data_IF_933896090555
#
_entry.id   IF_933896090555
#
_cell.length_a   1.000
_cell.length_b   1.000
_cell.length_c   1.000
_cell.angle_alpha   90.00
_cell.angle_beta   90.00
_cell.angle_gamma   90.00
#
_symmetry.space_group_name_H-M   'P 1'
#
loop_
_entity.id
_entity.type
_entity.pdbx_description
1 polymer ?
#
# COMPACT_ATOMS: atom_id res chain seq x y z
N UNK A 1 2.37 -14.57 -5.93
CA UNK A 1 2.06 -12.98 -6.47
C UNK A 1 2.03 -12.52 -5.08
N UNK A 2 1.50 -13.14 -3.93
CA UNK A 2 1.16 -12.12 -2.36
C UNK A 2 2.22 -12.52 -2.04
N UNK A 3 2.90 -13.30 -1.99
CA UNK A 3 4.16 -13.93 -1.37
C UNK A 3 5.53 -12.48 -1.92
N UNK A 4 5.54 -11.84 -3.40
CA UNK A 4 6.25 -10.78 -3.91
C UNK A 4 6.01 -9.92 -3.28
N UNK A 5 4.62 -9.51 -3.20
CA UNK A 5 3.89 -8.43 -2.71
C UNK A 5 4.47 -8.31 -1.24
N UNK A 6 4.31 -9.27 -0.06
CA UNK A 6 5.17 -9.21 1.01
C UNK A 6 6.37 -8.85 1.33
N UNK A 7 7.20 -9.24 0.03
CA UNK A 7 8.49 -8.66 0.26
C UNK A 7 8.67 -7.29 -0.29
N UNK A 8 7.92 -6.90 -1.04
CA UNK A 8 7.84 -5.18 -1.92
C UNK A 8 7.66 -4.43 -0.55
N UNK A 9 6.44 -5.12 0.36
CA UNK A 9 5.99 -4.04 1.80
C UNK A 9 7.31 -3.91 2.70
N UNK A 10 8.08 -5.48 2.93
CA UNK A 10 9.33 -5.87 3.68
C UNK A 10 10.57 -4.59 3.39
N UNK A 11 10.38 -4.88 2.09
CA UNK A 11 12.04 -4.08 1.70
C UNK A 11 11.42 -2.37 1.49
N UNK A 12 10.15 -2.56 1.42
CA UNK A 12 10.15 -0.82 1.49
C UNK A 12 9.76 -0.07 3.14
N UNK A 13 9.11 -1.43 3.74
CA UNK A 13 9.40 -0.95 5.30
C UNK A 13 10.87 -1.00 6.21
N UNK A 14 11.81 -1.53 5.43
CA UNK A 14 13.13 -1.69 5.80
C UNK A 14 13.99 -0.69 5.54
N UNK A 15 13.46 0.17 4.17
CA UNK A 15 14.15 1.30 3.34
C UNK A 15 13.99 2.29 4.36
N UNK A 16 12.34 2.49 5.31
CA UNK A 16 12.00 3.66 5.78
C UNK A 16 12.56 3.70 7.29
N UNK A 17 13.41 2.68 7.65
CA UNK A 17 13.88 2.80 9.19
C UNK A 17 14.45 3.81 9.38
N UNK A 18 14.49 4.31 10.37
CA UNK A 18 15.00 5.20 10.75
C UNK A 18 15.26 7.15 10.05
N UNK A 19 13.58 7.19 9.46
CA UNK A 19 13.41 8.27 8.88
C UNK A 19 11.94 8.63 9.31
N UNK A 20 11.59 10.06 9.49
CA UNK A 20 10.02 10.20 9.90
C UNK A 20 9.01 10.29 8.75
N UNK A 21 8.48 9.12 7.84
CA UNK A 21 7.26 9.03 7.27
C UNK A 21 6.00 9.79 7.65
N UNK A 22 5.74 10.76 7.04
CA UNK A 22 4.46 11.51 7.90
C UNK A 22 3.39 11.18 6.51
N UNK A 23 3.78 10.86 5.23
CA UNK A 23 2.98 10.67 3.91
C UNK A 23 2.99 9.04 3.89
N UNK A 24 1.42 8.57 2.98
CA UNK A 24 1.39 7.67 3.24
C UNK A 24 2.78 6.28 2.46
N UNK A 25 2.85 4.94 2.32
CA UNK A 25 3.44 4.02 1.90
C UNK A 25 2.58 3.70 0.75
N UNK A 26 3.23 3.61 -0.48
CA UNK A 26 2.36 3.78 -1.96
C UNK A 26 2.47 2.75 -2.01
N UNK A 27 1.60 1.52 -2.54
CA UNK A 27 2.14 -0.13 -3.49
C UNK A 27 1.34 0.56 -5.25
N UNK A 28 2.28 0.56 -5.92
CA UNK A 28 2.65 0.85 -7.27
C UNK A 28 1.35 0.29 -7.92
N UNK A 29 0.49 -0.13 -8.77
CA UNK A 29 -0.39 -0.97 -9.37
C UNK A 29 -0.57 -0.29 -10.79
N UNK A 30 0.74 -0.70 -11.75
CA UNK A 30 0.78 -0.34 -13.13
C UNK A 30 1.71 -1.12 -14.05
N UNK A 31 1.67 -1.81 -13.09
CA UNK A 31 3.07 -3.22 -13.90
C UNK A 31 2.24 -4.11 -14.89
N UNK A 32 2.57 -3.84 -16.08
CA UNK A 32 2.27 -4.22 -17.07
C UNK A 32 1.79 -6.12 -17.34
N UNK A 33 2.64 -7.24 -16.31
CA UNK A 33 2.64 -8.13 -15.72
C UNK A 33 1.12 -8.52 -14.99
N UNK A 34 1.30 -7.71 -14.15
CA UNK A 34 0.63 -7.84 -13.43
C UNK A 34 -1.05 -7.81 -14.02
N UNK A 35 -1.05 -6.66 -14.61
CA UNK A 35 -2.51 -6.80 -16.33
C UNK A 35 -3.05 -8.28 -16.39
N UNK A 36 -2.11 -9.13 -16.42
CA UNK A 36 -2.17 -10.38 -17.11
C UNK A 36 -3.07 -11.16 -16.05
N UNK A 37 -3.25 -11.12 -14.90
CA UNK A 37 -3.51 -11.67 -13.65
C UNK A 37 -5.27 -10.88 -13.74
N UNK A 38 -6.14 -11.67 -12.46
CA UNK A 38 -7.19 -11.86 -12.50
C UNK A 38 -7.61 -10.21 -11.43
N UNK A 39 -8.60 -9.48 -11.11
CA UNK A 39 -8.65 -8.51 -10.71
C UNK A 39 -8.83 -8.92 -8.93
N UNK A 40 -9.25 -10.38 -8.57
CA UNK A 40 -9.25 -10.33 -7.02
C UNK A 40 -7.54 -11.14 -7.37
N UNK A 41 -6.90 -11.70 -7.64
CA UNK A 41 -5.09 -11.74 -7.24
C UNK A 41 -4.66 -10.44 -7.25
N UNK A 42 -4.22 -9.41 -8.08
CA UNK A 42 -3.94 -8.02 -7.95
C UNK A 42 -4.36 -7.72 -7.21
N UNK A 43 -5.67 -7.79 -6.42
CA UNK A 43 -6.35 -6.77 -5.05
C UNK A 43 -5.68 -7.64 -3.71
N UNK A 44 -5.62 -9.08 -3.98
CA UNK A 44 -5.00 -9.90 -2.95
C UNK A 44 -3.06 -8.96 -2.62
N UNK A 45 -2.46 -8.70 -3.69
CA UNK A 45 -0.83 -8.60 -3.81
C UNK A 45 -1.40 -7.30 -2.85
N UNK A 46 -2.27 -6.23 -3.39
CA UNK A 46 -1.91 -5.21 -2.91
C UNK A 46 -2.81 -5.37 -1.52
N UNK A 47 -3.40 -5.91 -0.82
CA UNK A 47 -4.29 -6.33 0.11
C UNK A 47 -3.16 -6.93 1.07
N UNK A 48 -2.09 -7.90 0.75
CA UNK A 48 -1.07 -8.02 1.22
C UNK A 48 -0.03 -7.02 1.77
N UNK A 49 0.37 -6.30 0.31
CA UNK A 49 1.46 -5.20 0.93
C UNK A 49 0.59 -4.11 1.74
N UNK A 50 -0.55 -3.53 1.57
CA UNK A 50 -0.82 -2.87 2.72
C UNK A 50 -0.91 -3.03 4.28
N UNK A 51 -1.17 -4.52 4.34
CA UNK A 51 -1.85 -5.06 6.03
C UNK A 51 -0.36 -5.23 6.62
N UNK A 52 0.70 -5.48 5.61
CA UNK A 52 1.92 -5.42 6.47
C UNK A 52 2.68 -3.60 6.64
N UNK A 53 2.47 -3.36 5.60
CA UNK A 53 2.43 -1.65 5.88
C UNK A 53 1.64 -1.07 6.89
N UNK A 54 0.50 -1.55 7.22
CA UNK A 54 -0.02 -1.59 8.62
C UNK A 54 0.49 -1.66 9.85
N UNK A 55 0.93 -3.28 9.54
CA UNK A 55 1.31 -3.83 10.81
C UNK A 55 2.98 -3.38 11.22
N UNK A 56 3.34 -2.95 10.47
CA UNK A 56 4.68 -1.97 10.55
C UNK A 56 4.48 -0.19 11.25
N UNK A 57 3.09 -0.20 11.14
CA UNK A 57 2.63 0.97 11.77
C UNK A 57 2.96 2.54 11.00
N UNK A 58 2.42 1.91 9.81
CA UNK A 58 2.77 3.22 8.69
C UNK A 58 1.34 3.11 7.96
N UNK A 59 1.19 4.43 7.21
CA UNK A 59 0.19 4.55 6.22
C UNK A 59 -0.46 3.86 5.22
N UNK A 60 -0.76 2.80 4.74
CA UNK A 60 -1.00 2.09 3.35
C UNK A 60 -1.56 3.18 2.39
N UNK A 61 -1.14 3.32 0.94
CA UNK A 61 -2.25 3.77 -0.11
C UNK A 61 -1.75 3.09 -1.32
N UNK A 62 -2.70 3.03 -2.38
CA UNK A 62 -2.46 2.58 -3.62
C UNK A 62 -2.28 3.30 -4.71
N UNK A 63 -1.90 3.54 -5.31
CA UNK A 63 -1.57 4.27 -7.05
C UNK A 63 -1.89 3.35 -7.66
N UNK A 64 -2.74 3.99 -8.88
CA UNK A 64 -3.19 2.94 -10.13
C UNK A 64 -3.39 4.15 -10.56
N UNK A 65 -3.45 4.22 -12.22
CA UNK A 65 -4.38 5.16 -13.07
C UNK A 65 -5.79 4.81 -12.96
N UNK A 66 -7.15 5.25 -13.53
CA UNK A 66 -8.16 5.38 -13.81
C UNK A 66 -8.86 3.70 -14.21
N UNK A 67 -7.86 3.74 -15.32
CA UNK A 67 -8.00 2.10 -16.28
C UNK A 67 -7.87 1.02 -15.29
N UNK A 68 -6.82 0.84 -14.26
CA UNK A 68 -6.20 -0.02 -13.51
C UNK A 68 -7.17 -0.05 -12.36
N UNK A 69 -7.66 0.92 -12.24
CA UNK A 69 -8.94 1.09 -10.81
C UNK A 69 -10.32 0.73 -11.56
N UNK A 70 -10.40 0.57 -12.98
CA UNK A 70 -11.67 0.52 -13.36
C UNK A 70 -11.70 -1.30 -13.63
N UNK A 71 -10.75 -1.54 -14.12
CA UNK A 71 -10.66 -3.10 -14.70
C UNK A 71 -9.91 -4.02 -14.50
N UNK A 72 -8.52 -3.51 -13.32
CA UNK A 72 -7.64 -4.45 -12.68
C UNK A 72 -7.86 -4.88 -11.26
N UNK A 73 -8.31 -4.30 -10.34
CA UNK A 73 -8.81 -3.71 -9.00
C UNK A 73 -10.27 -4.06 -8.69
N UNK A 74 -10.63 -5.10 -7.66
CA UNK A 74 -11.38 -5.44 -6.92
C UNK A 74 -11.50 -4.74 -5.50
N UNK A 75 -12.01 -3.77 -5.67
CA UNK A 75 -12.01 -2.11 -4.35
C UNK A 75 -12.54 -3.26 -2.86
N UNK A 76 -13.25 -4.43 -3.37
CA UNK A 76 -14.15 -4.59 -2.26
C UNK A 76 -13.59 -5.34 -1.23
N UNK A 77 -12.29 -5.83 -2.03
CA UNK A 77 -11.53 -6.52 -0.62
C UNK A 77 -10.36 -5.23 -0.32
N UNK A 78 -9.96 -4.08 -0.92
CA UNK A 78 -9.21 -3.23 -0.57
C UNK A 78 -9.68 -1.93 0.59
N UNK A 79 -10.92 -2.42 0.87
CA UNK A 79 -12.39 -1.47 1.66
C UNK A 79 -11.08 -0.24 3.19
N UNK A 80 -11.23 0.60 3.15
CA UNK A 80 -10.13 1.53 3.98
C UNK A 80 -8.84 2.14 3.43
N UNK A 81 -8.67 1.75 2.08
CA UNK A 81 -7.50 2.00 1.50
C UNK A 81 -7.56 3.37 1.03
N UNK A 82 -6.64 4.11 1.16
CA UNK A 82 -6.73 5.25 0.46
C UNK A 82 -6.32 5.18 -1.12
N UNK A 83 -6.50 6.01 -1.75
CA UNK A 83 -6.08 5.77 -3.67
C UNK A 83 -5.51 7.43 -4.12
N UNK A 84 -4.29 6.76 -4.46
CA UNK A 84 -4.01 8.17 -5.06
C UNK A 84 -3.81 7.82 -6.75
N UNK A 85 -4.70 8.12 -7.37
CA UNK A 85 -5.22 7.80 -9.16
C UNK A 85 -4.52 8.73 -9.94
N UNK A 86 -4.02 8.01 -10.61
CA UNK A 86 -3.66 9.05 -12.01
C UNK A 86 -4.46 9.22 -13.25
N UNK A 87 -4.95 10.36 -13.30
CA UNK A 87 -5.53 10.87 -14.77
C UNK A 87 -5.01 11.93 -15.79
N UNK A 88 -4.08 11.68 -17.20
CA UNK A 88 -3.58 13.12 -17.67
C UNK A 88 -4.80 13.18 -18.74
N UNK A 89 -4.78 14.38 -18.90
CA UNK A 89 -5.84 14.99 -19.86
C UNK A 89 -4.96 16.49 -20.80
N UNK A 90 -5.62 16.83 -22.01
CA UNK A 90 -5.06 18.10 -22.45
C UNK A 90 -5.69 19.27 -22.07
N UNK A 91 -6.51 19.26 -20.50
CA UNK A 91 -7.43 19.92 -19.90
C UNK A 91 -7.38 19.42 -18.33
N UNK A 92 -6.82 20.45 -17.33
CA UNK A 92 -7.10 20.17 -15.90
C UNK A 92 -8.44 19.72 -15.72
N UNK A 93 -8.49 18.51 -15.67
CA UNK A 93 -10.09 17.98 -15.23
C UNK A 93 -10.29 16.73 -14.48
N UNK A 94 -10.41 16.97 -13.02
CA UNK A 94 -10.35 15.65 -12.29
C UNK A 94 -10.94 14.34 -12.28
N UNK A 95 -10.50 13.46 -11.88
CA UNK A 95 -11.63 12.05 -12.12
C UNK A 95 -12.76 12.64 -11.48
N UNK A 96 -14.15 11.73 -11.54
CA UNK A 96 -14.99 11.59 -10.76
C UNK A 96 -14.75 11.28 -9.36
N UNK A 97 -14.97 12.23 -8.45
CA UNK A 97 -14.49 11.85 -7.07
C UNK A 97 -15.72 11.04 -6.77
N UNK A 98 -15.98 10.47 -7.05
CA UNK A 98 -18.12 9.73 -6.53
C UNK A 98 -17.71 8.59 -6.75
N UNK A 99 -17.20 7.96 -7.94
CA UNK A 99 -16.43 7.03 -8.74
C UNK A 99 -15.24 6.55 -8.30
N UNK A 100 -13.92 7.60 -8.05
CA UNK A 100 -13.06 6.64 -7.73
C UNK A 100 -12.21 6.65 -6.54
N UNK A 101 -13.18 7.80 -5.31
CA UNK A 101 -12.73 7.42 -4.19
C UNK A 101 -11.47 8.19 -3.85
N UNK A 102 -10.64 8.72 -4.30
CA UNK A 102 -8.58 9.42 -4.49
C UNK A 102 -9.12 10.15 -3.21
N UNK A 103 -7.67 10.09 -2.65
CA UNK A 103 -6.93 11.34 -2.07
C UNK A 103 -5.69 11.95 -2.30
N UNK A 104 -5.46 11.62 -3.65
CA UNK A 104 -4.92 12.10 -4.12
C UNK A 104 -4.83 12.20 -6.01
N UNK A 105 -4.74 12.97 -6.53
CA UNK A 105 -4.77 12.95 -7.77
C UNK A 105 -3.77 13.68 -8.85
N UNK A 106 -2.96 12.77 -9.39
CA UNK A 106 -2.03 12.98 -10.56
C UNK A 106 -2.37 13.50 -11.37
N UNK A 107 -2.43 14.90 -11.92
CA UNK A 107 -3.09 15.10 -13.34
C UNK A 107 -2.00 15.43 -14.08
N UNK A 108 -0.57 14.98 -14.30
CA UNK A 108 0.30 15.29 -15.28
C UNK A 108 1.62 13.92 -14.83
N UNK A 109 2.00 13.19 -15.93
CA UNK A 109 3.32 12.96 -15.64
C UNK A 109 4.16 13.80 -16.54
N UNK A 110 4.27 14.93 -16.58
CA UNK A 110 4.65 16.33 -17.26
C UNK A 110 5.67 15.97 -18.81
N UNK A 111 5.44 14.73 -19.06
CA UNK A 111 5.65 13.91 -20.07
C UNK A 111 4.97 14.54 -21.35
N UNK A 112 4.19 15.61 -21.88
CA UNK A 112 3.89 16.15 -22.77
C UNK A 112 4.24 17.16 -23.29
N UNK A 113 4.61 16.98 -24.42
CA UNK A 113 5.26 18.26 -25.73
C UNK A 113 4.16 19.53 -25.78
N UNK A 114 3.43 19.57 -25.36
CA UNK A 114 2.52 20.70 -25.55
C UNK A 114 0.88 20.64 -24.41
N UNK A 115 0.80 21.87 -24.18
CA UNK A 115 -0.70 22.02 -23.40
C UNK A 115 -0.48 22.25 -21.88
N UNK A 116 -1.82 21.91 -21.04
CA UNK A 116 -1.28 22.09 -19.52
C UNK A 116 -0.81 20.84 -18.77
N UNK A 117 -0.16 19.73 -19.54
CA UNK A 117 0.53 18.49 -19.34
C UNK A 117 1.74 18.66 -18.85
N UNK A 118 2.33 19.43 -20.02
CA UNK A 118 3.87 19.76 -19.84
C UNK A 118 4.55 20.76 -18.33
N UNK A 119 5.27 20.12 -17.86
CA UNK A 119 5.95 20.85 -16.79
C UNK A 119 6.94 21.25 -17.20
N UNK A 120 7.80 21.52 -17.95
CA UNK A 120 9.13 21.88 -18.52
C UNK A 120 8.97 23.15 -18.51
N UNK A 121 10.15 23.45 -17.10
CA UNK A 121 10.08 24.68 -16.79
C UNK A 121 9.38 25.40 -16.14
N UNK A 122 8.12 25.12 -15.50
CA UNK A 122 7.50 25.48 -14.24
C UNK A 122 8.02 25.23 -13.55
N UNK A 123 8.69 24.75 -12.89
CA UNK A 123 9.25 24.41 -11.61
C UNK A 123 10.30 24.92 -11.09
N UNK A 124 10.13 25.75 -10.02
CA UNK A 124 11.65 26.58 -9.81
C UNK A 124 12.47 25.71 -9.23
N UNK A 125 13.40 25.83 -9.78
CA UNK A 125 14.79 24.67 -9.73
C UNK A 125 14.78 23.84 -10.36
N UNK A 126 14.23 23.29 -10.93
CA UNK A 126 14.23 22.01 -12.22
C UNK A 126 14.06 23.04 -13.36
N UNK A 127 15.06 22.27 -14.29
CA UNK A 127 15.56 22.95 -15.44
C UNK A 127 14.60 22.37 -16.39
N UNK A 128 14.39 23.18 -17.69
CA UNK A 128 13.56 23.04 -18.71
C UNK A 128 14.07 21.50 -19.53
N UNK A 129 13.22 21.08 -20.04
CA UNK A 129 13.48 19.46 -20.89
C UNK A 129 13.13 18.49 -19.72
N UNK A 130 13.31 18.79 -18.15
CA UNK A 130 13.06 17.76 -17.31
C UNK A 130 11.44 17.66 -16.99
N UNK A 131 10.86 16.49 -16.75
CA UNK A 131 9.12 16.33 -16.92
C UNK A 131 8.97 16.07 -15.21
N UNK A 132 8.40 16.58 -14.56
CA UNK A 132 7.83 16.42 -13.31
C UNK A 132 6.67 15.86 -12.92
N UNK A 133 5.81 15.66 -12.30
CA UNK A 133 4.89 14.65 -11.97
C UNK A 133 4.26 15.53 -11.25
N UNK A 134 2.97 16.31 -11.45
CA UNK A 134 2.21 17.05 -10.81
C UNK A 134 0.61 16.64 -10.06
N UNK A 135 0.49 17.05 -8.77
CA UNK A 135 -0.35 15.98 -7.59
C UNK A 135 -1.57 17.43 -7.59
N UNK A 136 -2.53 16.96 -6.77
CA UNK A 136 -3.32 17.85 -6.20
C UNK A 136 -3.70 17.16 -5.12
N UNK A 137 -3.43 17.20 -3.76
CA UNK A 137 -3.34 16.58 -2.29
C UNK A 137 -5.19 16.77 -1.99
N UNK A 138 -5.59 16.19 -1.34
CA UNK A 138 -7.22 16.55 -1.06
C UNK A 138 -6.76 16.47 0.28
N UNK A 139 -6.40 15.39 0.93
CA UNK A 139 -6.50 15.00 2.55
C UNK A 139 -4.44 15.75 2.56
N UNK A 140 -4.34 16.30 3.85
CA UNK A 140 -3.43 17.06 4.77
C UNK A 140 -3.10 15.60 5.50
N UNK A 141 -2.14 14.38 5.01
CA UNK A 141 -1.73 13.58 5.62
C UNK A 141 -0.87 13.79 7.11
N UNK A 142 -0.12 15.33 6.96
CA UNK A 142 0.79 15.24 7.87
C UNK A 142 -0.11 15.54 9.34
N UNK A 143 -1.25 15.79 9.03
CA UNK A 143 -2.32 15.62 10.06
C UNK A 143 -3.18 14.48 10.30
N UNK A 144 -3.14 13.40 9.89
CA UNK A 144 -3.95 12.28 9.59
C UNK A 144 -2.46 10.96 10.19
N UNK A 145 -1.12 11.44 9.65
CA UNK A 145 -0.09 10.74 10.02
C UNK A 145 0.55 10.90 10.97
N UNK A 146 0.76 10.45 12.54
CA UNK A 146 1.79 11.00 13.39
C UNK A 146 3.06 10.20 13.02
N UNK A 147 4.39 11.26 12.60
CA UNK A 147 5.40 10.83 12.01
C UNK A 147 5.85 9.75 13.82
N UNK A 148 6.28 8.61 13.18
CA UNK A 148 7.42 7.87 13.95
C UNK A 148 8.50 7.50 13.74
N UNK A 149 9.62 7.37 14.80
CA UNK A 149 10.92 7.14 14.92
C UNK A 149 10.78 5.21 14.31
N UNK A 150 10.70 4.30 13.90
CA UNK A 150 10.69 3.44 13.35
C UNK A 150 11.82 2.41 13.55
N UNK A 151 11.92 2.02 14.90
CA UNK A 151 13.57 1.10 14.55
C UNK A 151 13.09 -0.21 14.30
N UNK A 152 14.50 -0.80 13.64
CA UNK A 152 14.01 -2.14 13.18
C UNK A 152 13.73 -3.40 13.91
N UNK A 153 14.12 -3.02 15.65
CA UNK A 153 14.15 -4.07 16.65
C UNK A 153 12.25 -3.89 17.14
N UNK A 154 11.67 -3.15 16.41
CA UNK A 154 9.72 -3.34 16.71
C UNK A 154 9.18 -3.23 15.80
N UNK A 155 9.74 -4.08 14.75
CA UNK A 155 9.61 -4.36 13.29
C UNK A 155 9.39 -6.01 13.24
N UNK A 156 8.29 -7.25 13.56
CA UNK A 156 8.66 -8.09 12.88
C UNK A 156 8.18 -8.44 11.97
N UNK A 157 9.16 -8.74 10.24
CA UNK A 157 7.94 -9.34 9.36
C UNK A 157 6.94 -10.39 9.31
N UNK A 158 6.40 -9.97 8.79
CA UNK A 158 4.92 -11.46 8.34
C UNK A 158 5.96 -12.61 7.94
N UNK A 159 5.62 -14.28 8.78
CA UNK A 159 6.15 -14.98 7.76
C UNK A 159 5.76 -15.11 6.39
N UNK A 160 6.38 -15.85 5.88
CA UNK A 160 5.66 -16.52 4.57
C UNK A 160 4.41 -16.92 4.71
N UNK A 161 3.18 -16.61 3.70
CA UNK A 161 2.06 -17.42 3.80
C UNK A 161 2.55 -18.71 3.32
N UNK A 162 1.88 -19.63 4.56
CA UNK A 162 2.74 -21.09 4.27
C UNK A 162 1.88 -21.49 3.06
N UNK A 163 2.87 -21.93 2.38
CA UNK A 163 2.55 -22.71 1.12
C UNK A 163 1.94 -24.34 0.88
N UNK A 164 1.81 -24.42 1.86
CA UNK A 164 0.95 -25.95 1.95
C UNK A 164 1.79 -27.14 1.87
N UNK A 165 2.76 -27.19 2.83
CA UNK A 165 3.39 -28.30 2.71
C UNK A 165 3.59 -29.01 4.37
N UNK A 166 2.96 -30.44 4.77
CA UNK A 166 2.08 -30.22 5.87
C UNK A 166 3.63 -31.07 6.21
N UNK A 167 4.66 -30.29 6.92
CA UNK A 167 5.69 -30.89 7.83
C UNK A 167 5.24 -30.39 8.77
N UNK A 168 5.43 -31.07 9.69
CA UNK A 168 4.98 -31.13 11.48
C UNK A 168 5.93 -30.23 12.35
N UNK A 169 6.04 -29.21 11.85
CA UNK A 169 6.25 -28.01 12.68
C UNK A 169 5.42 -27.43 13.69
N UNK A 170 5.55 -27.37 15.09
CA UNK A 170 4.84 -26.54 15.50
C UNK A 170 4.42 -25.32 14.93
N UNK A 171 3.02 -24.47 15.20
CA UNK A 171 3.32 -23.05 14.60
C UNK A 171 3.50 -22.45 16.01
N UNK A 172 4.89 -21.03 15.55
CA UNK A 172 5.20 -20.22 16.37
C UNK A 172 4.39 -19.28 16.91
N UNK A 173 4.80 -19.43 18.41
CA UNK A 173 4.12 -18.07 19.43
C UNK A 173 3.86 -16.71 18.68
N UNK A 174 2.64 -16.38 18.41
CA UNK A 174 2.70 -14.85 17.94
C UNK A 174 0.81 -14.82 17.36
N UNK A 175 0.96 -13.75 16.79
CA UNK A 175 -0.49 -13.28 16.11
C UNK A 175 -0.42 -13.83 14.35
N UNK A 176 -1.20 -14.65 14.12
CA UNK A 176 -1.78 -15.04 12.85
C UNK A 176 -3.05 -14.74 12.26
N UNK A 177 -2.81 -14.95 10.95
CA UNK A 177 -4.06 -15.06 9.97
C UNK A 177 -4.47 -15.79 9.03
N UNK A 178 -5.09 -16.56 9.32
CA UNK A 178 -6.03 -17.69 8.14
C UNK A 178 -6.81 -17.15 7.32
N UNK A 179 -7.50 -17.18 6.39
CA UNK A 179 -9.00 -16.67 5.63
C UNK A 179 -9.29 -15.66 6.62
N UNK A 180 -8.70 -14.70 6.66
CA UNK A 180 -8.98 -12.86 6.89
C UNK A 180 -9.27 -13.00 8.29
N UNK A 181 -9.09 -13.83 9.02
CA UNK A 181 -9.80 -13.75 10.58
C UNK A 181 -8.22 -14.29 11.53
N UNK A 182 -8.02 -13.77 12.46
CA UNK A 182 -6.88 -13.43 13.16
C UNK A 182 -7.14 -14.60 14.38
N UNK A 183 -5.40 -15.32 14.91
CA UNK A 183 -5.20 -16.34 15.78
C UNK A 183 -4.21 -16.19 16.47
N UNK A 184 -4.13 -16.43 17.62
CA UNK A 184 -2.99 -16.52 18.58
C UNK A 184 -2.29 -17.53 18.89
N UNK A 185 -1.00 -18.15 18.54
CA UNK A 185 -0.31 -19.38 18.89
C UNK A 185 0.07 -19.18 20.10
N UNK A 186 -0.07 -19.64 21.24
CA UNK A 186 0.36 -19.68 22.40
C UNK A 186 1.93 -19.99 22.48
N UNK A 187 2.53 -19.83 23.87
CA UNK A 187 4.04 -20.60 23.89
C UNK A 187 3.74 -21.90 23.94
N UNK A 188 3.02 -22.64 24.36
CA UNK A 188 3.01 -24.25 24.11
C UNK A 188 2.69 -24.62 22.52
N UNK A 189 2.55 -23.32 21.55
CA UNK A 189 2.26 -23.92 20.16
C UNK A 189 0.84 -24.29 19.91
N UNK A 190 -0.42 -23.88 20.96
CA UNK A 190 -1.64 -23.80 20.89
C UNK A 190 -2.40 -22.85 20.25
N UNK A 191 -3.30 -22.88 19.22
CA UNK A 191 -4.27 -21.91 18.89
C UNK A 191 -5.35 -21.56 19.91
N UNK A 192 -4.99 -20.20 20.12
CA UNK A 192 -6.18 -19.60 21.08
C UNK A 192 -7.48 -18.90 20.21
N UNK A 193 -8.68 -19.67 20.82
CA UNK A 193 -9.82 -19.13 20.40
C UNK A 193 -10.30 -18.40 21.18
N UNK A 194 -11.79 -17.50 20.88
CA UNK A 194 -12.35 -17.36 21.99
C UNK A 194 -12.21 -16.53 23.66
N UNK A 195 -10.68 -15.93 23.53
CA UNK A 195 -9.93 -15.33 24.42
C UNK A 195 -9.76 -14.13 23.66
N UNK A 196 -9.31 -13.24 25.24
CA UNK A 196 -9.24 -11.69 24.90
C UNK A 196 -7.53 -11.72 24.71
N UNK A 197 -6.59 -11.87 23.35
CA UNK A 197 -5.23 -11.50 23.68
C UNK A 197 -4.65 -10.41 23.65
N UNK A 198 -3.83 -10.06 24.86
CA UNK A 198 -2.89 -8.55 24.54
C UNK A 198 -1.75 -9.26 24.33
N UNK A 199 -1.47 -8.03 23.10
CA UNK A 199 0.07 -8.43 22.08
C UNK A 199 0.60 -6.74 22.01
N UNK A 200 1.84 -7.07 22.59
CA UNK A 200 2.22 -5.36 22.20
C UNK A 200 1.47 -4.20 23.60
N UNK A 201 0.57 -4.32 24.19
CA UNK A 201 -0.40 -3.67 24.52
C UNK A 201 -1.68 -3.59 23.67
N UNK A 202 -1.71 -4.38 23.31
CA UNK A 202 -3.11 -3.93 22.34
C UNK A 202 -3.84 -5.29 22.44
N UNK A 203 -5.39 -5.21 23.12
CA UNK A 203 -6.08 -6.50 23.18
C UNK A 203 -6.78 -7.16 21.52
N UNK A 204 -7.11 -8.01 21.26
CA UNK A 204 -7.73 -8.58 20.03
C UNK A 204 -8.37 -9.71 20.30
#
# INVERSE_FOLDING_TARGET
ETATALKEAQLAISKMQGYKVSYPVVYDLEYAKASKLSAKTVSEMALTFCNEVRRAGYYPMVYCDTNWYDNYIDWSLLSGVDVWIARYGDTIQAPDKERYNYTIWQSTDGNRESGLNSTSGLVAGIPAGNDVDMDFGYVDYTKKITPRWKSLHSYVPAMKPDTGSNDGSQEQTGLHQENGKYYYVNENGERVSDQWVTVNGKTY
#
